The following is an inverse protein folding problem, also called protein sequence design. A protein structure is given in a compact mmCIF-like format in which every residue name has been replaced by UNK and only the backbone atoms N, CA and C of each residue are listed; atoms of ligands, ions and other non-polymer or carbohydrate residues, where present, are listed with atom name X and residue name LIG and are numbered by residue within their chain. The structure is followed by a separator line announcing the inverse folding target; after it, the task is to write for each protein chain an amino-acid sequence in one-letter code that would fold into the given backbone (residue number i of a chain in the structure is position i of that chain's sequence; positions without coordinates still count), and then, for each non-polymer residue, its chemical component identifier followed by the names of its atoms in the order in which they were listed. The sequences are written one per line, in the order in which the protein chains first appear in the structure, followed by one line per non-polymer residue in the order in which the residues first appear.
data_IF_813402427528
#
_entry.id   IF_813402427528
#
_cell.length_a   1.000
_cell.length_b   1.000
_cell.length_c   1.000
_cell.angle_alpha   90.00
_cell.angle_beta   90.00
_cell.angle_gamma   90.00
#
_symmetry.space_group_name_H-M   'P 1'
#
loop_
_entity.id
_entity.type
_entity.pdbx_description
1 polymer ?
#
# COMPACT_ATOMS: atom_id res chain seq x y z
N UNK A 1 -1.37 -17.74 -7.50
CA UNK A 1 -2.48 -18.15 -7.65
C UNK A 1 -3.35 -16.45 -7.30
N UNK A 2 -4.50 -17.10 -8.70
CA UNK A 2 -5.13 -15.81 -9.23
C UNK A 2 -5.04 -14.62 -8.53
N UNK A 3 -5.38 -13.40 -8.80
CA UNK A 3 -6.17 -12.26 -7.85
C UNK A 3 -7.45 -12.61 -8.22
N UNK A 4 -7.84 -12.55 -7.02
CA UNK A 4 -9.46 -12.40 -6.78
C UNK A 4 -10.22 -11.20 -7.62
N UNK A 5 -11.03 -11.58 -8.86
CA UNK A 5 -12.03 -10.45 -9.26
C UNK A 5 -12.89 -9.94 -8.13
N UNK A 6 -12.89 -8.98 -7.74
CA UNK A 6 -13.64 -8.37 -6.77
C UNK A 6 -13.50 -6.65 -6.71
N UNK A 7 -13.91 -5.96 -6.81
CA UNK A 7 -14.11 -4.68 -6.47
C UNK A 7 -13.74 -4.10 -5.12
N UNK A 8 -12.48 -3.33 -5.19
CA UNK A 8 -12.39 -2.80 -3.65
C UNK A 8 -11.33 -1.35 -3.72
N UNK A 9 -11.22 -0.57 -2.92
CA UNK A 9 -10.81 0.54 -2.08
C UNK A 9 -9.55 0.61 -1.76
N UNK A 10 -8.49 1.41 -2.20
CA UNK A 10 -7.32 1.07 -1.68
C UNK A 10 -6.83 2.41 -1.21
N UNK A 11 -6.66 2.82 -0.40
CA UNK A 11 -5.33 3.85 0.26
C UNK A 11 -4.42 3.98 1.00
N UNK A 12 -3.17 4.60 0.19
CA UNK A 12 -1.55 4.85 0.89
C UNK A 12 -1.85 5.68 1.92
N UNK A 13 -1.10 5.41 3.13
CA UNK A 13 -0.83 6.45 4.26
C UNK A 13 -0.86 7.55 4.10
N UNK A 14 -1.13 8.55 5.34
CA UNK A 14 -0.60 10.38 5.42
C UNK A 14 0.70 10.04 5.02
N UNK A 15 1.59 11.35 5.27
CA UNK A 15 2.21 11.79 4.91
C UNK A 15 3.42 11.36 6.49
N UNK A 16 4.73 10.92 6.53
CA UNK A 16 5.43 10.30 7.57
C UNK A 16 6.70 11.87 7.51
N UNK A 17 7.23 11.97 8.78
CA UNK A 17 8.71 12.72 8.16
C UNK A 17 9.44 12.75 7.68
N UNK A 18 9.48 10.95 7.77
CA UNK A 18 10.69 10.24 6.74
C UNK A 18 10.30 10.17 5.04
N UNK A 19 8.86 10.49 4.59
CA UNK A 19 8.27 11.23 3.44
C UNK A 19 8.45 12.40 2.90
N UNK A 20 8.67 12.77 4.04
CA UNK A 20 8.94 14.57 4.19
C UNK A 20 11.03 14.20 3.46
N UNK A 21 11.18 14.14 4.04
CA UNK A 21 12.86 13.16 4.10
C UNK A 21 13.39 12.84 2.67
N UNK A 22 12.12 12.19 1.78
CA UNK A 22 12.91 11.38 1.21
C UNK A 22 13.68 9.98 1.48
N UNK A 23 13.46 9.51 2.77
CA UNK A 23 14.38 8.24 3.46
C UNK A 23 13.17 6.93 3.08
N UNK A 24 13.79 6.04 2.80
CA UNK A 24 13.54 4.71 2.73
C UNK A 24 12.78 3.90 3.86
N UNK A 25 11.94 4.17 4.29
CA UNK A 25 10.80 3.83 5.53
C UNK A 25 10.88 2.23 5.16
N UNK A 26 10.65 1.73 4.43
CA UNK A 26 10.22 0.29 4.56
C UNK A 26 9.33 -0.46 5.89
N UNK A 27 9.94 -1.21 6.71
CA UNK A 27 8.46 -1.70 8.07
C UNK A 27 9.54 -1.19 9.06
N UNK A 28 10.25 0.25 9.58
CA UNK A 28 10.55 0.87 9.94
C UNK A 28 9.54 1.70 10.65
N UNK A 29 8.84 1.97 11.79
CA UNK A 29 7.61 2.34 12.34
C UNK A 29 7.60 3.34 12.55
N UNK A 30 7.45 4.50 11.23
CA UNK A 30 7.54 5.98 11.23
C UNK A 30 6.01 6.17 11.75
N UNK A 31 5.91 7.19 12.53
CA UNK A 31 4.35 7.95 12.90
C UNK A 31 3.95 8.99 11.62
N UNK A 32 2.65 9.24 11.79
CA UNK A 32 2.10 10.52 10.49
C UNK A 32 2.58 11.41 11.33
N UNK A 33 3.40 12.75 10.67
CA UNK A 33 3.35 13.86 11.08
C UNK A 33 2.22 14.81 11.04
N UNK A 34 1.90 16.44 11.30
CA UNK A 34 1.09 16.76 11.21
C UNK A 34 -0.06 17.36 9.93
N UNK A 35 1.00 17.18 8.77
CA UNK A 35 0.50 17.15 7.61
C UNK A 35 -0.34 15.57 7.36
N UNK A 36 0.31 14.46 7.57
CA UNK A 36 -0.08 13.41 7.31
C UNK A 36 -1.63 13.16 8.12
N UNK A 37 -1.76 13.52 9.28
CA UNK A 37 -2.64 13.49 10.04
C UNK A 37 -4.02 14.33 9.27
N UNK A 38 -4.46 15.54 8.87
CA UNK A 38 -4.57 16.49 7.76
C UNK A 38 -4.81 15.98 6.96
N UNK A 39 -4.07 15.37 6.16
CA UNK A 39 -4.13 14.47 5.21
C UNK A 39 -5.26 13.46 4.78
N UNK A 40 -5.18 12.53 6.31
CA UNK A 40 -6.34 11.33 6.30
C UNK A 40 -7.38 12.01 6.75
N UNK A 41 -7.98 13.10 7.32
CA UNK A 41 -9.10 13.96 7.53
C UNK A 41 -9.65 13.98 6.58
N UNK A 42 -8.65 14.85 5.54
CA UNK A 42 -9.32 15.35 4.32
C UNK A 42 -9.76 14.17 3.75
N UNK A 43 -9.26 13.23 3.27
CA UNK A 43 -9.66 11.85 2.97
C UNK A 43 -10.64 11.53 3.66
N UNK A 44 -10.84 11.15 5.16
CA UNK A 44 -12.49 10.83 5.37
C UNK A 44 -13.35 11.41 5.06
N UNK A 45 -13.30 13.02 4.55
CA UNK A 45 -14.34 13.60 4.48
C UNK A 45 -15.43 12.89 3.29
N UNK A 46 -13.74 12.77 2.08
CA UNK A 46 -14.10 12.93 1.01
C UNK A 46 -14.85 11.02 0.87
N UNK A 47 -14.50 10.39 1.55
CA UNK A 47 -14.79 8.80 1.20
C UNK A 47 -16.13 8.52 1.98
N UNK A 48 -16.70 9.65 2.48
CA UNK A 48 -18.15 9.35 2.92
C UNK A 48 -19.26 9.08 1.61
N UNK A 49 -19.94 8.50 2.06
CA UNK A 49 -20.93 8.10 1.31
C UNK A 49 -20.73 6.57 -0.15
N UNK A 50 -18.83 6.60 0.14
CA UNK A 50 -18.63 4.82 -0.44
C UNK A 50 -18.93 3.43 0.31
N UNK A 51 -19.38 3.32 -0.19
CA UNK A 51 -19.49 1.95 -0.45
C UNK A 51 -18.76 0.85 0.98
N UNK A 52 -18.44 1.02 1.74
CA UNK A 52 -16.93 0.50 2.65
C UNK A 52 -17.75 -0.14 3.77
N UNK A 53 -17.36 -1.44 3.91
CA UNK A 53 -18.30 -2.07 4.83
C UNK A 53 -17.16 -2.19 6.40
N UNK A 54 -16.02 -2.22 5.83
CA UNK A 54 -14.49 -2.60 6.90
C UNK A 54 -13.73 -2.16 6.28
N UNK A 55 -12.15 -1.93 7.02
CA UNK A 55 -11.60 -1.39 6.74
C UNK A 55 -9.82 -2.15 7.55
N UNK A 56 -9.36 -2.88 6.09
CA UNK A 56 -8.20 -3.87 6.35
C UNK A 56 -7.07 -3.11 6.28
N UNK A 57 -6.46 -2.90 7.23
CA UNK A 57 -5.09 -1.97 7.46
C UNK A 57 -3.86 -3.16 7.89
N UNK A 58 -2.39 -2.28 7.66
CA UNK A 58 -1.38 -2.39 7.78
C UNK A 58 -0.99 -2.21 9.68
N UNK A 59 -0.07 -3.22 10.34
CA UNK A 59 -0.22 -2.64 11.62
C UNK A 59 0.62 -1.40 11.48
N UNK A 60 1.30 -1.45 10.68
CA UNK A 60 2.66 0.03 11.06
C UNK A 60 1.83 1.09 11.04
N UNK A 61 2.16 2.33 12.24
CA UNK A 61 1.32 3.10 12.87
C UNK A 61 0.80 4.15 11.75
N UNK A 62 1.55 4.19 11.05
CA UNK A 62 1.45 5.23 9.48
C UNK A 62 -0.12 4.96 9.27
N UNK A 63 -0.10 3.68 8.81
CA UNK A 63 -0.93 2.70 7.94
C UNK A 63 -2.27 3.22 9.14
N UNK A 64 -2.29 2.11 9.92
CA UNK A 64 -3.19 2.11 11.34
C UNK A 64 -3.62 3.65 11.73
N UNK A 65 -3.25 4.77 12.17
CA UNK A 65 -3.47 6.09 12.61
C UNK A 65 -4.47 6.59 11.63
N UNK A 66 -3.62 6.42 9.79
CA UNK A 66 -4.84 6.56 8.47
C UNK A 66 -6.42 6.37 8.54
N UNK A 67 -6.36 4.28 9.34
CA UNK A 67 -7.59 3.66 8.68
C UNK A 67 -8.12 4.19 10.15
N UNK A 68 -7.81 4.56 11.35
CA UNK A 68 -7.76 4.89 12.37
C UNK A 68 -8.75 6.11 12.60
N UNK A 69 -8.52 7.11 11.82
CA UNK A 69 -9.06 8.24 11.44
C UNK A 69 -10.06 8.17 10.38
N UNK A 70 -9.82 7.53 9.55
CA UNK A 70 -11.10 7.08 8.73
C UNK A 70 -12.35 6.41 9.30
N UNK A 71 -12.18 5.33 10.21
CA UNK A 71 -12.92 4.57 10.78
C UNK A 71 -13.56 4.58 11.44
N UNK A 72 -13.02 6.19 12.36
CA UNK A 72 -14.33 6.72 12.93
C UNK A 72 -15.09 7.77 12.68
N UNK A 73 -14.75 8.31 11.51
CA UNK A 73 -15.37 8.92 10.68
C UNK A 73 -16.79 8.48 10.04
N UNK A 74 -16.24 7.53 9.62
CA UNK A 74 -17.18 6.38 9.03
C UNK A 74 -17.68 5.80 9.42
N UNK A 75 -17.61 5.35 10.64
CA UNK A 75 -18.00 4.63 11.52
C UNK A 75 -18.16 3.00 11.03
N UNK A 76 -16.83 2.49 11.11
CA UNK A 76 -16.52 1.22 10.10
C UNK A 76 -15.62 0.38 10.86
N UNK A 77 -15.61 -0.63 11.03
CA UNK A 77 -14.66 -1.62 11.49
C UNK A 77 -13.19 -1.20 11.23
N UNK A 78 -12.46 -1.66 11.70
CA UNK A 78 -10.85 -1.78 11.75
C UNK A 78 -10.63 -3.61 11.69
N UNK A 79 -9.90 -3.87 10.44
CA UNK A 79 -9.01 -5.36 10.81
C UNK A 79 -7.64 -5.16 9.87
N UNK A 80 -6.84 -5.22 11.61
CA UNK A 80 -5.41 -5.31 11.27
C UNK A 80 -4.76 -6.35 10.60
N UNK A 81 -4.25 -6.77 9.78
CA UNK A 81 -3.76 -7.49 8.31
C UNK A 81 -1.66 -7.72 8.45
N UNK A 82 -1.14 -8.32 9.14
CA UNK A 82 0.24 -7.73 9.36
C UNK A 82 0.69 -8.46 7.90
N UNK A 83 0.56 -9.27 6.74
CA UNK A 83 1.22 -9.37 5.47
C UNK A 83 0.99 -8.32 4.71
N UNK A 84 0.01 -6.88 5.13
CA UNK A 84 -0.22 -5.63 4.40
C UNK A 84 1.11 -4.59 4.94
N UNK A 85 2.40 -4.69 5.70
CA UNK A 85 3.42 -4.06 6.14
C UNK A 85 4.31 -4.03 4.74
N UNK A 86 4.54 -2.30 4.38
CA UNK A 86 5.63 -2.27 3.53
C UNK A 86 6.62 -3.58 3.08
N UNK A 87 7.32 -3.22 2.38
CA UNK A 87 7.83 -4.17 1.67
C UNK A 87 8.93 -3.73 2.42
N UNK A 88 9.84 -4.94 3.19
CA UNK A 88 10.65 -5.21 4.18
C UNK A 88 12.60 -4.24 3.78
N UNK A 89 12.71 -3.28 3.60
CA UNK A 89 14.26 -2.54 2.85
C UNK A 89 15.61 -3.26 3.31
N UNK A 90 15.57 -3.80 4.55
CA UNK A 90 16.48 -4.36 5.68
C UNK A 90 17.64 -2.81 6.18
N UNK A 91 18.96 -3.36 5.46
CA UNK A 91 19.59 -2.11 5.87
C UNK A 91 19.71 -0.94 5.10
N UNK A 92 19.07 -0.58 4.26
CA UNK A 92 18.52 0.46 3.50
C UNK A 92 17.43 1.49 4.43
N UNK A 93 16.52 0.73 4.98
CA UNK A 93 15.70 1.70 5.64
C UNK A 93 16.50 2.85 6.74
N UNK A 94 15.42 3.91 6.79
CA UNK A 94 16.23 5.28 7.12
C UNK A 94 17.53 5.86 5.95
N UNK A 95 17.43 5.51 5.09
CA UNK A 95 18.65 6.35 4.47
C UNK A 95 18.12 6.99 3.35
N UNK A 96 18.59 8.16 2.80
CA UNK A 96 17.98 8.94 1.77
C UNK A 96 18.36 8.26 0.11
N UNK A 97 16.49 8.64 -0.07
CA UNK A 97 16.70 8.03 -2.11
C UNK A 97 17.50 8.57 -2.40
N UNK A 98 18.36 8.09 -3.30
CA UNK A 98 19.51 8.76 -4.35
C UNK A 98 20.96 9.18 -3.48
N UNK A 99 21.13 9.07 -2.23
CA UNK A 99 22.12 8.92 -2.13
C UNK A 99 23.16 7.87 -2.47
N UNK A 100 24.26 8.37 -3.04
CA UNK A 100 25.59 7.86 -3.98
C UNK A 100 26.10 6.96 -2.83
N UNK A 101 25.87 7.38 -1.49
CA UNK A 101 26.88 6.62 -0.45
C UNK A 101 26.39 4.86 -0.74
N UNK A 102 25.34 4.57 -1.88
CA UNK A 102 25.14 3.08 -2.14
C UNK A 102 25.64 2.48 -3.18
N UNK A 103 26.86 3.15 -3.69
CA UNK A 103 27.48 2.75 -5.01
C UNK A 103 27.54 0.84 -5.35
N UNK A 104 27.12 0.79 -4.13
CA UNK A 104 27.83 -1.13 -4.20
C UNK A 104 26.75 -1.62 -3.67
N UNK A 105 25.56 -1.36 -3.84
CA UNK A 105 23.73 -1.66 -4.27
C UNK A 105 23.44 -1.32 -5.51
N UNK A 106 23.76 -2.01 -6.32
CA UNK A 106 22.71 -1.63 -7.75
C UNK A 106 21.23 -1.05 -7.32
N UNK A 107 20.78 0.07 -6.70
CA UNK A 107 19.74 0.73 -6.64
C UNK A 107 18.70 0.44 -8.27
N UNK A 108 18.80 -1.07 -8.61
CA UNK A 108 17.83 -1.18 -9.96
C UNK A 108 17.05 -1.78 -9.36
N UNK A 109 15.55 -1.36 -8.74
CA UNK A 109 14.58 -1.74 -8.72
C UNK A 109 13.76 -2.79 -9.85
N UNK A 110 14.54 -2.66 -11.05
CA UNK A 110 13.87 -3.91 -12.59
C UNK A 110 14.77 -5.10 -12.07
N UNK A 111 16.03 -4.66 -11.70
CA UNK A 111 16.61 -6.13 -11.14
C UNK A 111 16.26 -6.91 -9.71
N UNK A 112 16.54 -6.34 -8.81
CA UNK A 112 15.54 -6.67 -8.08
C UNK A 112 14.41 -7.22 -8.10
N UNK A 113 13.53 -7.18 -8.39
CA UNK A 113 12.04 -7.93 -8.92
C UNK A 113 12.49 -9.14 -9.97
N UNK A 114 13.48 -8.96 -11.06
CA UNK A 114 13.96 -10.20 -11.52
C UNK A 114 14.55 -11.69 -10.98
N UNK A 115 15.54 -10.85 -10.16
CA UNK A 115 16.77 -11.70 -9.67
C UNK A 115 17.11 -11.94 -7.76
N UNK A 116 15.52 -11.52 -7.47
CA UNK A 116 15.67 -11.48 -5.92
C UNK A 116 16.78 -11.18 -5.43
N UNK A 117 18.01 -10.13 -5.92
CA UNK A 117 18.73 -9.87 -4.79
C UNK A 117 18.53 -8.46 -4.36
N UNK A 118 18.21 -8.64 -3.15
CA UNK A 118 18.13 -7.73 -2.09
C UNK A 118 18.81 -7.38 -1.28
N UNK A 119 18.96 -6.05 -0.50
CA UNK A 119 20.20 -5.47 0.66
C UNK A 119 19.56 -6.51 1.84
N UNK A 120 20.99 -6.55 2.57
CA UNK A 120 21.03 -7.11 4.20
C UNK A 120 19.49 -7.29 4.29
N UNK A 121 19.01 -8.35 4.92
CA UNK A 121 17.67 -8.05 6.16
C UNK A 121 16.34 -8.36 5.24
N UNK A 122 16.78 -7.27 3.93
CA UNK A 122 15.50 -7.69 3.07
C UNK A 122 14.70 -8.52 3.13
N UNK A 123 13.33 -7.98 2.34
CA UNK A 123 12.66 -9.46 2.07
C UNK A 123 12.91 -9.59 0.49
N UNK A 124 12.66 -10.93 -0.11
CA UNK A 124 13.09 -10.72 -1.67
C UNK A 124 11.27 -10.17 -2.19
N UNK A 125 11.67 -9.66 -3.14
CA UNK A 125 10.22 -8.96 -4.15
C UNK A 125 9.43 -10.44 -4.30
N UNK A 126 9.70 -12.03 -4.63
CA UNK A 126 8.44 -12.27 -4.68
C UNK A 126 7.81 -13.00 -3.36
N UNK A 127 8.48 -12.98 -2.49
CA UNK A 127 8.26 -13.03 -1.24
C UNK A 127 7.11 -12.21 -0.60
N UNK A 128 7.37 -10.82 -0.75
CA UNK A 128 6.37 -9.52 -0.46
C UNK A 128 4.89 -9.19 -1.83
N UNK A 129 5.44 -9.87 -2.74
CA UNK A 129 4.10 -9.89 -3.51
C UNK A 129 3.46 -11.34 -3.35
N UNK A 130 4.08 -12.34 -2.55
CA UNK A 130 3.27 -13.65 -2.21
C UNK A 130 2.52 -13.59 -1.19
N UNK A 131 3.37 -13.02 -0.02
CA UNK A 131 2.38 -12.58 1.18
C UNK A 131 1.44 -11.51 1.00
N UNK A 132 2.05 -10.43 -0.09
CA UNK A 132 0.75 -8.87 -0.08
C UNK A 132 -0.90 -10.30 -0.99
N UNK A 133 -0.54 -10.79 -1.72
CA UNK A 133 -1.93 -11.40 -2.86
C UNK A 133 -2.49 -12.13 -1.78
N UNK A 134 -1.69 -12.67 -0.87
CA UNK A 134 -2.58 -13.57 -0.15
C UNK A 134 -3.66 -12.80 0.94
N UNK A 135 -3.11 -11.85 1.40
CA UNK A 135 -3.29 -11.16 2.87
C UNK A 135 -4.85 -10.66 1.72
N UNK A 136 -4.52 -10.16 0.66
CA UNK A 136 -5.69 -9.50 -0.05
C UNK A 136 -6.92 -10.30 -0.87
N UNK A 137 -6.19 -11.27 -1.38
CA UNK A 137 -7.10 -12.31 -2.12
C UNK A 137 -8.14 -12.94 -0.76
N UNK A 138 -7.30 -13.35 0.58
CA UNK A 138 -8.08 -13.47 1.89
C UNK A 138 -9.16 -12.92 2.20
N UNK A 139 -9.39 -11.91 2.30
CA UNK A 139 -10.00 -10.17 2.66
C UNK A 139 -11.10 -10.40 1.52
N UNK A 140 -10.70 -9.93 0.06
CA UNK A 140 -11.96 -9.91 -0.57
C UNK A 140 -12.55 -11.67 -1.11
N UNK A 141 -12.08 -12.66 -0.06
CA UNK A 141 -13.17 -13.40 -0.10
C UNK A 141 -13.97 -13.44 0.25
N UNK A 142 -13.34 -12.71 1.95
CA UNK A 142 -14.73 -12.57 2.91
C UNK A 142 -15.41 -11.66 3.43
N UNK A 143 -15.52 -10.06 2.71
CA UNK A 143 -15.77 -9.09 2.37
C UNK A 143 -16.61 -8.56 1.14
N UNK A 144 -17.70 -7.62 0.48
CA UNK A 144 -17.80 -7.11 -0.14
C UNK A 144 -17.40 -5.77 -0.52
N UNK A 145 -16.74 -5.12 0.14
CA UNK A 145 -16.85 -3.69 0.38
C UNK A 145 -15.67 -3.33 1.14
N UNK A 146 -14.41 -3.40 0.62
CA UNK A 146 -13.36 -3.22 1.40
C UNK A 146 -12.71 -1.83 1.26
N UNK A 147 -12.18 -1.38 2.01
CA UNK A 147 -11.34 -0.29 1.68
C UNK A 147 -9.55 -0.87 2.81
N UNK A 148 -8.39 -1.04 1.75
CA UNK A 148 -7.33 -1.21 1.90
C UNK A 148 -6.97 -0.36 2.64
N UNK A 149 -5.77 -0.26 3.56
CA UNK A 149 -5.43 1.24 4.57
C UNK A 149 -3.48 0.76 4.73
N UNK A 150 -2.99 0.99 3.16
CA UNK A 150 -1.48 0.40 3.32
C UNK A 150 -0.40 1.18 2.49
N UNK A 151 0.26 0.95 1.88
CA UNK A 151 1.81 1.64 1.96
C UNK A 151 1.77 1.42 0.08
N UNK A 152 2.87 2.08 -0.23
CA UNK A 152 3.29 2.44 -2.06
C UNK A 152 3.48 1.09 -2.21
N UNK A 153 4.37 0.07 -1.90
CA UNK A 153 4.79 -0.95 -2.33
C UNK A 153 3.37 -2.25 -2.65
N UNK A 154 2.31 -2.31 -1.23
CA UNK A 154 1.64 -2.77 -1.14
C UNK A 154 0.58 -3.01 -3.04
N UNK A 155 0.13 -1.73 -2.83
CA UNK A 155 -0.49 -1.08 -4.57
C UNK A 155 0.47 -1.05 -5.68
N UNK A 156 1.81 -1.17 -5.61
CA UNK A 156 2.67 -1.86 -6.72
C UNK A 156 2.39 -3.44 -6.73
N UNK A 157 2.42 -3.94 -6.07
CA UNK A 157 2.55 -5.49 -5.69
C UNK A 157 1.06 -6.10 -6.69
N UNK A 158 -0.03 -5.19 -6.20
CA UNK A 158 -0.85 -5.41 -6.77
C UNK A 158 -1.51 -5.28 -8.56
N UNK A 159 -0.50 -3.90 -8.60
CA UNK A 159 -0.67 -3.52 -9.95
C UNK A 159 -0.09 -4.35 -10.36
N UNK A 160 0.74 -4.79 -9.96
CA UNK A 160 2.02 -5.69 -11.16
C UNK A 160 0.88 -7.17 -11.80
N UNK A 161 -0.13 -7.89 -9.99
CA UNK A 161 -0.68 -9.31 -10.26
C UNK A 161 -1.49 -8.72 -11.30
N UNK A 162 -1.99 -7.71 -11.38
CA UNK A 162 -3.31 -7.50 -12.61
C UNK A 162 -2.62 -7.22 -13.86
N UNK A 163 -1.69 -6.97 -13.98
CA UNK A 163 -1.05 -6.44 -15.08
C UNK A 163 -1.04 -4.51 -15.80
N UNK A 164 -1.34 -3.96 -14.54
CA UNK A 164 -1.39 -2.92 -15.17
C UNK A 164 -0.41 -2.08 -14.44
N UNK A 165 0.29 -0.65 -15.38
CA UNK A 165 1.38 -0.42 -15.30
C UNK A 165 1.50 0.49 -13.93
N UNK A 166 3.22 0.22 -13.49
CA UNK A 166 3.04 1.25 -12.61
C UNK A 166 3.55 2.46 -12.50
N UNK A 167 2.82 2.92 -11.27
CA UNK A 167 2.78 4.47 -10.99
C UNK A 167 3.49 4.89 -9.97
N UNK A 168 3.60 6.06 -9.91
CA UNK A 168 4.20 6.92 -9.05
C UNK A 168 2.45 7.07 -7.87
N UNK A 169 2.54 6.52 -6.50
CA UNK A 169 1.54 6.82 -5.86
C UNK A 169 2.14 7.90 -4.56
N UNK A 170 1.12 8.98 -4.55
CA UNK A 170 0.90 9.91 -3.78
C UNK A 170 0.68 9.47 -2.51
N UNK A 171 0.88 10.33 -0.78
CA UNK A 171 0.34 9.90 0.35
C UNK A 171 -1.32 10.48 0.19
N UNK A 172 -1.69 9.30 0.62
CA UNK A 172 -3.66 9.32 0.73
C UNK A 172 -4.23 9.50 -0.72
N UNK A 173 -3.16 8.59 -1.83
CA UNK A 173 -4.26 8.69 -2.78
C UNK A 173 -5.13 7.60 -2.99
N UNK A 174 -6.02 7.63 -2.83
CA UNK A 174 -7.38 6.63 -3.13
C UNK A 174 -7.43 5.89 -4.39
N UNK A 175 -7.53 4.70 -4.42
CA UNK A 175 -7.97 3.97 -5.43
C UNK A 175 -8.67 3.34 -5.54
N UNK A 176 -9.51 3.34 -6.71
CA UNK A 176 -11.21 2.39 -6.89
C UNK A 176 -10.37 1.07 -8.22
N UNK A 177 -9.90 -0.26 -7.83
CA UNK A 177 -9.97 -1.21 -8.50
C UNK A 177 -11.32 -1.97 -8.57
N UNK A 178 -11.35 -2.06 -9.91
CA UNK A 178 -12.81 -2.35 -10.54
C UNK A 178 -12.29 -3.78 -11.37
N UNK A 179 -12.88 -4.99 -10.90
CA UNK A 179 -12.59 -5.80 -12.04
C UNK A 179 -12.90 -5.80 -13.51
N UNK A 180 -12.20 -6.86 -14.21
CA UNK A 180 -13.00 -6.71 -15.87
C UNK A 180 -14.46 -7.63 -15.54
N UNK A 181 -14.77 -7.04 -16.47
CA UNK A 181 -16.66 -7.32 -17.10
C UNK A 181 -16.54 -8.58 -17.71
N UNK A 182 -17.17 -8.93 -18.33
CA UNK A 182 -17.97 -9.55 -19.57
C UNK A 182 -17.09 -9.03 -20.76
N UNK A 183 -16.19 -9.43 -21.29
CA UNK A 183 -15.40 -9.21 -22.52
C UNK A 183 -14.38 -8.20 -22.42
N UNK A 184 -13.75 -7.84 -21.21
CA UNK A 184 -12.71 -7.21 -20.44
C UNK A 184 -11.91 -8.26 -20.53
N UNK A 185 -10.26 -7.81 -20.53
CA UNK A 185 -9.73 -8.65 -20.33
C UNK A 185 -8.29 -7.81 -19.42
N UNK A 186 -8.62 -6.34 -18.63
CA UNK A 186 -8.21 -5.67 -17.65
C UNK A 186 -9.03 -5.32 -16.66
N UNK A 187 -8.12 -4.60 -15.56
CA UNK A 187 -8.61 -3.89 -14.59
C UNK A 187 -8.87 -2.59 -14.63
N UNK A 188 -9.88 -2.02 -14.03
CA UNK A 188 -10.13 -0.24 -14.05
C UNK A 188 -9.30 0.15 -12.86
N UNK A 189 -8.72 0.83 -13.12
CA UNK A 189 -8.04 1.49 -11.79
C UNK A 189 -8.33 3.11 -11.44
N UNK A 190 -9.37 3.72 -10.86
CA UNK A 190 -9.62 5.30 -10.94
C UNK A 190 -8.98 5.56 -9.66
N UNK A 191 -8.00 7.01 -9.58
CA UNK A 191 -7.73 7.52 -9.05
C UNK A 191 -8.72 8.43 -8.57
N UNK A 192 -9.45 8.58 -6.93
CA UNK A 192 -10.37 9.20 -6.22
C UNK A 192 -10.06 10.33 -5.83
N UNK A 193 -9.57 10.96 -6.12
CA UNK A 193 -8.61 12.06 -5.37
C UNK A 193 -9.23 13.44 -5.29
#
# INVERSE_FOLDING_TARGET
MPFIQKSFYFLRHGETDWNKQQKIMGQSDIPLNKTGVLQARTVAEKIQGLPIDIIVTSPLKRAYKTAEIIGNKIRQPIFIENNLQEFCWGSMEGKVKGDRSYKNIPFEPKKWWKEDIVPEGAETFSAFVSRTLKATNYHLSLYQNILFVAHGGIIMAILTAIGQPLRRVDNTALFHFIPPTLGQTYWDVNILN
#
